data_IF_988130990527
#
_entry.id   IF_988130990527
#
_cell.length_a   1.000
_cell.length_b   1.000
_cell.length_c   1.000
_cell.angle_alpha   90.00
_cell.angle_beta   90.00
_cell.angle_gamma   90.00
#
_symmetry.space_group_name_H-M   'P 1'
#
loop_
_entity.id
_entity.type
_entity.pdbx_description
1 polymer ?
#
# COMPACT_ATOMS: atom_id res chain seq x y z
N UNK A 1 -22.87 -1.41 -14.24
CA UNK A 1 -21.94 -1.88 -13.07
C UNK A 1 -21.09 -1.66 -12.28
N UNK A 2 -21.76 -1.56 -11.39
CA UNK A 2 -19.96 -0.68 -10.06
C UNK A 2 -19.23 -1.87 -9.74
N UNK A 3 -17.67 -1.31 -10.68
CA UNK A 3 -16.48 -2.26 -10.41
C UNK A 3 -16.56 -2.44 -8.70
N UNK A 4 -16.12 -3.86 -8.59
CA UNK A 4 -15.67 -4.45 -6.77
C UNK A 4 -14.17 -3.37 -6.60
N UNK A 5 -14.52 -2.39 -5.71
CA UNK A 5 -13.81 -1.35 -5.14
C UNK A 5 -12.28 -2.44 -4.97
N UNK A 6 -12.22 -3.67 -4.31
CA UNK A 6 -10.82 -4.66 -4.15
C UNK A 6 -10.44 -4.73 -5.43
N UNK A 7 -11.37 -4.85 -6.20
CA UNK A 7 -10.73 -5.49 -7.86
C UNK A 7 -10.28 -4.58 -8.33
N UNK A 8 -10.58 -3.25 -8.37
CA UNK A 8 -9.75 -1.61 -8.68
C UNK A 8 -8.63 -1.67 -8.46
N UNK A 9 -8.58 -2.13 -6.92
CA UNK A 9 -7.33 -1.92 -6.18
C UNK A 9 -6.39 -2.80 -6.59
N UNK A 10 -7.29 -4.12 -6.92
CA UNK A 10 -5.58 -4.99 -7.19
C UNK A 10 -5.46 -5.06 -9.04
N UNK A 11 -6.08 -4.27 -9.59
CA UNK A 11 -5.81 -3.75 -10.50
C UNK A 11 -4.52 -2.78 -10.98
N UNK A 12 -4.41 -1.98 -9.81
CA UNK A 12 -3.21 -1.11 -9.51
C UNK A 12 -2.07 -1.44 -8.68
N UNK A 13 -2.23 -2.50 -7.83
CA UNK A 13 -1.72 -2.81 -6.47
C UNK A 13 -1.39 -5.15 -7.55
N UNK A 14 -0.57 -4.53 -8.03
CA UNK A 14 -0.18 -5.85 -8.93
C UNK A 14 1.32 -6.65 -8.49
N UNK A 15 2.00 -5.44 -8.32
CA UNK A 15 3.16 -5.71 -8.41
C UNK A 15 3.61 -6.12 -6.84
N UNK A 16 4.75 -7.63 -7.14
CA UNK A 16 4.56 -8.02 -5.84
C UNK A 16 5.48 -7.17 -4.88
N UNK A 17 6.60 -6.32 -5.02
CA UNK A 17 7.59 -5.38 -4.18
C UNK A 17 6.81 -4.11 -4.20
N UNK A 18 5.29 -3.55 -4.46
CA UNK A 18 4.51 -3.06 -4.73
C UNK A 18 3.66 -3.23 -3.24
N UNK A 19 3.03 -4.27 -4.02
CA UNK A 19 2.53 -4.87 -2.46
C UNK A 19 2.75 -5.08 -1.08
N UNK A 20 4.70 -5.76 -1.63
CA UNK A 20 5.33 -5.60 -0.16
C UNK A 20 5.59 -4.29 0.78
N UNK A 21 5.85 -3.18 -0.19
CA UNK A 21 5.99 -2.54 0.65
C UNK A 21 4.91 -1.22 1.18
N UNK A 22 3.39 -1.77 0.41
CA UNK A 22 2.25 -1.58 1.12
C UNK A 22 1.93 -2.16 2.76
N UNK A 23 2.61 -3.34 2.57
CA UNK A 23 2.71 -4.56 4.14
C UNK A 23 3.18 -3.39 5.17
N UNK A 24 4.92 -3.14 4.65
CA UNK A 24 5.32 -2.22 5.82
C UNK A 24 4.98 -0.46 5.92
N UNK A 25 4.78 -0.17 5.09
CA UNK A 25 4.87 1.31 4.99
C UNK A 25 3.21 1.86 5.26
N UNK A 26 2.10 0.83 4.92
CA UNK A 26 0.45 1.26 5.58
C UNK A 26 1.01 1.35 7.25
N UNK A 27 1.44 0.08 7.88
CA UNK A 27 1.38 0.34 9.15
C UNK A 27 2.42 1.77 10.09
N UNK A 28 3.06 1.63 9.28
CA UNK A 28 4.00 2.61 9.26
C UNK A 28 3.15 4.24 9.60
N UNK A 29 2.56 4.66 8.30
CA UNK A 29 1.73 5.65 8.02
C UNK A 29 0.64 5.52 9.42
N UNK A 30 0.02 4.59 9.63
CA UNK A 30 -0.81 3.95 10.80
C UNK A 30 -0.48 4.91 12.13
N UNK A 31 1.16 4.62 12.25
CA UNK A 31 1.84 4.71 13.46
C UNK A 31 1.86 5.96 13.36
N UNK A 32 2.59 6.97 12.41
CA UNK A 32 2.66 7.96 12.38
C UNK A 32 1.33 9.31 12.95
N UNK A 33 0.17 8.26 12.17
CA UNK A 33 -1.00 9.47 12.10
C UNK A 33 -1.09 9.28 13.67
N UNK A 34 -1.45 7.99 14.42
CA UNK A 34 -1.59 7.82 15.68
C UNK A 34 -0.83 9.22 16.46
N UNK A 35 0.47 9.06 16.44
CA UNK A 35 1.14 9.36 17.02
C UNK A 35 1.25 10.61 17.08
N UNK A 36 0.97 11.50 15.89
CA UNK A 36 0.64 12.83 15.58
C UNK A 36 -0.77 13.51 16.24
N UNK A 37 -2.10 12.73 16.32
CA UNK A 37 -3.12 12.51 17.47
C UNK A 37 -2.97 12.10 18.58
N UNK A 38 -2.59 11.02 19.35
CA UNK A 38 -1.81 11.01 20.68
C UNK A 38 -0.99 12.77 21.15
N UNK A 39 -0.01 12.56 20.34
CA UNK A 39 0.96 14.10 21.06
C UNK A 39 0.25 15.14 20.75
N UNK A 40 -0.83 15.30 20.16
CA UNK A 40 -1.47 16.28 19.86
C UNK A 40 -1.79 16.90 21.21
N UNK A 41 -2.73 16.09 22.35
CA UNK A 41 -3.22 16.10 23.27
C UNK A 41 -2.45 16.03 24.56
N UNK A 42 -1.29 15.56 24.73
CA UNK A 42 -0.60 15.46 25.45
C UNK A 42 1.01 16.06 25.28
N UNK A 43 1.35 16.51 24.29
CA UNK A 43 2.63 17.49 24.16
C UNK A 43 2.55 17.72 22.66
N UNK A 44 1.61 18.88 22.16
CA UNK A 44 1.01 19.31 21.44
C UNK A 44 2.40 20.07 20.20
N UNK A 45 3.55 20.41 21.16
CA UNK A 45 4.82 21.03 20.21
C UNK A 45 5.64 19.56 19.82
N UNK A 46 5.52 18.28 20.44
CA UNK A 46 5.95 17.23 19.73
C UNK A 46 5.06 16.62 18.60
N UNK A 47 4.17 16.75 18.29
CA UNK A 47 2.97 16.28 17.46
C UNK A 47 3.34 16.66 16.06
N UNK A 48 4.32 16.93 15.76
CA UNK A 48 4.71 17.23 14.21
C UNK A 48 5.47 16.08 13.95
N UNK A 49 6.17 15.50 14.86
CA UNK A 49 7.05 14.20 15.02
C UNK A 49 6.44 13.30 13.73
N UNK A 50 5.11 13.01 14.29
CA UNK A 50 4.63 12.13 12.94
C UNK A 50 3.86 12.46 11.60
N UNK A 51 4.79 13.94 11.48
CA UNK A 51 4.54 13.97 9.52
C UNK A 51 5.73 13.22 8.59
N UNK A 52 6.74 13.77 9.31
CA UNK A 52 7.83 12.95 8.56
C UNK A 52 7.59 11.54 8.30
N UNK A 53 7.25 10.60 9.74
CA UNK A 53 7.15 9.25 9.71
C UNK A 53 6.12 8.87 8.21
N UNK A 54 5.19 9.47 8.27
CA UNK A 54 4.01 9.35 7.33
C UNK A 54 4.88 9.74 6.16
N UNK A 55 5.55 10.99 6.04
CA UNK A 55 6.01 11.02 4.48
C UNK A 55 7.02 10.26 4.07
N UNK A 56 7.61 9.70 5.10
CA UNK A 56 8.84 8.59 4.86
C UNK A 56 7.88 7.20 3.87
N UNK A 57 6.36 6.89 4.58
CA UNK A 57 6.08 5.88 4.45
C UNK A 57 5.27 5.78 2.95
N UNK A 58 4.66 7.33 3.06
CA UNK A 58 4.06 7.77 1.88
C UNK A 58 5.14 7.54 0.25
N UNK A 59 6.64 8.54 0.72
CA UNK A 59 7.43 7.87 -0.32
C UNK A 59 7.98 6.64 -0.95
N UNK A 60 8.16 5.47 0.31
CA UNK A 60 8.49 4.13 0.22
C UNK A 60 7.21 3.53 -0.64
N UNK A 61 5.76 3.85 -0.82
CA UNK A 61 4.35 3.41 -1.28
C UNK A 61 5.05 4.25 -2.65
N UNK A 62 4.98 5.14 -2.72
CA UNK A 62 5.21 6.05 -4.03
C UNK A 62 6.22 4.84 -5.34
N UNK A 63 6.81 4.64 -4.69
CA UNK A 63 8.50 3.76 -5.10
C UNK A 63 7.77 2.68 -5.80
N UNK A 64 6.97 1.54 -4.86
CA UNK A 64 6.14 0.91 -5.30
C UNK A 64 5.58 0.84 -6.72
N UNK A 65 4.61 2.11 -6.48
CA UNK A 65 3.51 2.60 -7.43
C UNK A 65 4.06 2.80 -8.78
N UNK A 66 5.61 3.43 -8.84
CA UNK A 66 6.50 3.46 -9.99
C UNK A 66 6.46 2.18 -10.87
N UNK A 67 6.26 0.76 -9.67
CA UNK A 67 6.37 -0.25 -10.64
C UNK A 67 4.95 -1.01 -11.39
N UNK A 68 4.13 0.11 -11.05
CA UNK A 68 2.63 -0.57 -11.69
C UNK A 68 2.41 -0.55 -13.11
N UNK A 69 2.08 -1.25 -13.99
CA UNK A 69 1.67 -1.21 -15.26
C UNK A 69 0.49 0.00 -15.41
N UNK A 70 -0.94 -0.30 -14.22
CA UNK A 70 -1.81 0.72 -14.03
C UNK A 70 -1.39 1.64 -13.37
N UNK A 71 -1.30 2.73 -13.63
CA UNK A 71 -0.51 3.83 -12.46
C UNK A 71 -2.29 4.36 -12.13
N UNK A 72 -2.11 4.98 -10.80
CA UNK A 72 -3.45 5.79 -10.03
C UNK A 72 -3.72 6.73 -11.17
N UNK A 73 -5.07 7.49 -10.78
CA UNK A 73 -5.05 8.59 -11.29
C UNK A 73 -4.37 9.74 -10.67
N UNK A 74 -4.09 10.55 -11.60
CA UNK A 74 -3.57 12.45 -10.70
C UNK A 74 -4.63 12.48 -9.84
N UNK A 75 -3.90 13.42 -8.84
CA UNK A 75 -4.84 14.06 -7.93
C UNK A 75 -5.72 14.97 -8.51
N UNK A 76 -6.65 15.22 -8.48
CA UNK A 76 -7.49 16.55 -9.31
C UNK A 76 -7.29 17.54 -7.93
N UNK A 77 -7.18 17.99 -6.67
CA UNK A 77 -6.32 18.81 -6.13
C UNK A 77 -5.76 18.39 -4.20
N UNK A 78 -5.63 19.35 -3.43
CA UNK A 78 -5.21 18.74 -2.18
C UNK A 78 -5.63 17.95 -1.74
N UNK A 79 -7.36 18.29 -1.16
CA UNK A 79 -8.29 17.44 -1.19
C UNK A 79 -8.63 16.04 -1.31
N UNK A 80 -8.35 15.79 -2.69
CA UNK A 80 -8.65 14.58 -3.01
C UNK A 80 -7.44 13.79 -3.03
N UNK A 81 -5.79 14.36 -2.72
CA UNK A 81 -4.87 13.66 -2.05
C UNK A 81 -4.93 13.70 -0.98
N UNK A 82 -5.80 14.22 0.20
CA UNK A 82 -5.52 14.17 1.55
C UNK A 82 -6.68 12.95 1.62
N UNK A 83 -7.91 12.68 0.81
CA UNK A 83 -8.86 11.84 1.19
C UNK A 83 -8.02 10.91 0.63
N UNK A 84 -7.84 10.44 -0.69
CA UNK A 84 -7.51 9.41 -1.74
C UNK A 84 -6.29 8.61 -0.32
N UNK A 85 -5.46 9.24 -0.17
CA UNK A 85 -4.25 8.62 1.02
C UNK A 85 -4.80 8.08 2.19
N UNK A 86 -5.70 9.04 2.88
CA UNK A 86 -6.03 8.37 4.13
C UNK A 86 -7.10 7.27 4.03
N UNK A 87 -7.87 7.32 3.13
CA UNK A 87 -9.10 5.67 2.58
C UNK A 87 -8.12 5.22 2.19
N UNK A 88 -7.09 4.79 1.44
CA UNK A 88 -6.16 3.85 1.09
C UNK A 88 -5.29 3.39 2.49
N UNK A 89 -4.87 3.91 3.22
CA UNK A 89 -4.30 3.70 4.18
C UNK A 89 -4.69 3.12 5.21
N UNK A 90 -6.02 3.49 5.78
CA UNK A 90 -7.19 3.16 6.87
C UNK A 90 -8.27 1.95 6.58
N UNK A 91 -8.70 2.23 5.20
CA UNK A 91 -9.89 1.47 4.58
C UNK A 91 -9.57 0.51 3.56
N UNK A 92 -9.19 0.72 2.39
CA UNK A 92 -8.88 0.21 1.42
C UNK A 92 -7.84 -1.17 1.68
N UNK A 93 -6.33 -0.39 1.91
CA UNK A 93 -5.25 -1.46 1.88
C UNK A 93 -5.75 -2.47 3.40
N UNK A 94 -6.28 -2.35 4.53
CA UNK A 94 -6.69 -3.16 5.40
C UNK A 94 -7.95 -4.46 4.64
N UNK A 95 -8.75 -3.58 4.10
CA UNK A 95 -9.99 -4.61 3.66
C UNK A 95 -9.11 -5.34 2.54
N UNK A 96 -8.30 -4.98 1.96
CA UNK A 96 -7.47 -5.56 1.02
C UNK A 96 -6.71 -6.93 1.88
N UNK A 97 -5.80 -6.43 2.03
CA UNK A 97 -5.09 -7.28 3.07
C UNK A 97 -6.23 -8.65 3.67
N UNK A 98 -7.01 -8.36 4.09
CA UNK A 98 -8.25 -9.39 4.73
C UNK A 98 -8.56 -9.72 4.12
N UNK A 99 -8.91 -9.54 2.95
CA UNK A 99 -9.43 -10.43 1.87
C UNK A 99 -9.13 -11.28 1.14
N UNK A 100 -7.82 -11.85 1.50
CA UNK A 100 -6.78 -12.81 0.82
C UNK A 100 -6.38 -12.57 -0.34
N UNK A 101 -7.09 -11.76 -1.09
CA UNK A 101 -6.37 -11.36 -2.80
C UNK A 101 -5.03 -10.99 -2.52
N UNK A 102 -4.91 -10.30 -1.49
CA UNK A 102 -2.87 -9.96 -1.43
C UNK A 102 -2.11 -11.33 -1.21
N UNK A 103 -2.57 -12.31 -0.31
CA UNK A 103 -1.81 -13.81 -0.42
C UNK A 103 -1.52 -14.46 -2.20
N UNK A 104 -2.35 -14.51 -2.46
CA UNK A 104 -2.75 -14.69 -3.72
C UNK A 104 -1.77 -14.82 -4.71
N UNK A 105 -1.47 -13.07 -5.01
CA UNK A 105 -0.39 -12.38 -5.44
C UNK A 105 1.12 -12.83 -5.40
N UNK A 106 1.02 -12.67 -4.48
CA UNK A 106 2.38 -13.01 -2.89
C UNK A 106 2.39 -14.87 -3.78
N UNK A 107 1.60 -15.47 -3.41
CA UNK A 107 1.94 -17.13 -3.75
C UNK A 107 1.57 -17.55 -4.75
N UNK A 108 1.16 -16.83 -6.34
CA UNK A 108 1.18 -17.32 -7.45
C UNK A 108 1.91 -17.12 -8.02
N UNK A 109 3.22 -16.47 -7.56
CA UNK A 109 4.39 -15.92 -8.69
C UNK A 109 5.49 -16.46 -7.67
N UNK A 110 5.39 -17.77 -6.09
CA UNK A 110 6.24 -18.18 -6.40
C UNK A 110 6.16 -19.57 -6.90
N UNK A 111 4.67 -19.87 -7.24
CA UNK A 111 4.47 -21.16 -8.32
C UNK A 111 5.47 -21.23 -9.49
N UNK A 112 4.75 -20.37 -10.28
CA UNK A 112 5.08 -20.07 -11.31
C UNK A 112 7.14 -20.25 -11.61
N UNK A 113 7.40 -19.38 -10.47
CA UNK A 113 9.56 -19.70 -10.21
C UNK A 113 9.94 -21.05 -10.31
N UNK A 114 9.04 -21.77 -9.33
CA UNK A 114 9.24 -23.05 -9.05
C UNK A 114 8.94 -23.90 -10.57
N UNK A 115 7.95 -23.50 -11.12
CA UNK A 115 7.41 -24.60 -12.58
C UNK A 115 8.63 -23.98 -13.70
N UNK A 116 9.54 -22.94 -13.47
CA UNK A 116 10.50 -22.43 -14.04
C UNK A 116 11.46 -23.33 -13.92
N UNK A 117 11.61 -23.64 -12.76
CA UNK A 117 13.27 -23.74 -12.18
C UNK A 117 12.74 -25.65 -12.04
N UNK A 118 12.14 -26.26 -12.18
CA UNK A 118 12.01 -27.47 -12.38
C UNK A 118 12.00 -27.38 -14.03
N UNK A 119 11.20 -27.20 -14.76
CA UNK A 119 11.25 -27.02 -16.02
C UNK A 119 12.93 -27.48 -16.50
N UNK A 120 13.83 -26.80 -15.74
CA UNK A 120 15.16 -26.47 -16.57
C UNK A 120 16.10 -27.12 -15.60
N UNK A 121 15.55 -27.99 -14.84
CA UNK A 121 16.61 -29.09 -14.29
C UNK A 121 16.25 -30.54 -15.10
N UNK A 122 15.08 -30.80 -15.48
CA UNK A 122 14.40 -31.90 -16.42
C UNK A 122 14.33 -31.79 -17.72
N UNK A 123 15.69 -31.12 -18.48
CA UNK A 123 15.94 -29.99 -19.59
C UNK A 123 17.19 -30.44 -19.52
#
# INVERSE_FOLDING_TARGET
MTQNPLNVYQSRHSSKINLLLHLFFVPLFMVGSILTIVLFFIQPFLSIIGFPIMAIAMGMQNIGHKLETNKPEPFTGPWDFIKRIFIEQWITFPKYFLSGKFFRILCSSTDLMNLKFDKSMNN
#
